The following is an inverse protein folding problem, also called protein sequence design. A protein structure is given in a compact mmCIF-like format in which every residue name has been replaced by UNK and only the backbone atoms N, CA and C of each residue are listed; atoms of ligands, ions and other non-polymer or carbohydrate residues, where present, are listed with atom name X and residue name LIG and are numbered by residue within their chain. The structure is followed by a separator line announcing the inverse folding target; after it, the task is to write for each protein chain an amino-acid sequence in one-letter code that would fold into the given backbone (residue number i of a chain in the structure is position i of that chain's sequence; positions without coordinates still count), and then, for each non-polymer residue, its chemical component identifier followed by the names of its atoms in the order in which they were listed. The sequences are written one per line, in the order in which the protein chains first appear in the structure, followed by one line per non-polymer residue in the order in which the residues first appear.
data_IF_307433750303
#
_entry.id   IF_307433750303
#
_cell.length_a   1.000
_cell.length_b   1.000
_cell.length_c   1.000
_cell.angle_alpha   90.00
_cell.angle_beta   90.00
_cell.angle_gamma   90.00
#
_symmetry.space_group_name_H-M   'P 1'
#
loop_
_entity.id
_entity.type
_entity.pdbx_description
1 polymer ?
#
# COMPACT_ATOMS: atom_id res chain seq x y z
N UNK A 1 9.73 19.59 -5.39
CA UNK A 1 10.50 18.27 -4.89
C UNK A 1 9.56 17.09 -3.77
N UNK A 2 10.33 15.78 -4.18
CA UNK A 2 10.00 14.41 -4.13
C UNK A 2 10.23 13.99 -2.44
N UNK A 3 9.18 14.28 -1.44
CA UNK A 3 9.88 13.43 -0.01
C UNK A 3 8.70 12.43 -0.08
N UNK A 4 9.57 11.57 1.17
CA UNK A 4 8.52 10.33 1.48
C UNK A 4 8.99 10.51 2.68
N UNK A 5 7.86 10.15 3.51
CA UNK A 5 7.85 10.56 5.19
C UNK A 5 6.64 9.56 5.29
N UNK A 6 6.81 9.66 7.08
CA UNK A 6 5.73 9.21 8.02
C UNK A 6 4.10 9.77 7.72
N UNK A 7 3.17 9.61 7.73
CA UNK A 7 1.89 10.10 7.62
C UNK A 7 1.53 10.73 9.17
N UNK A 8 0.56 11.86 8.70
CA UNK A 8 -0.01 12.29 10.39
C UNK A 8 -0.82 12.13 10.20
N UNK A 9 -1.19 11.87 11.49
CA UNK A 9 -2.87 11.84 11.49
C UNK A 9 -4.48 12.36 10.96
N UNK A 10 -3.83 13.89 10.97
CA UNK A 10 -4.99 14.67 10.50
C UNK A 10 -4.68 14.27 8.63
N UNK A 11 -3.79 14.27 8.23
CA UNK A 11 -3.56 13.65 6.22
C UNK A 11 -4.43 12.05 6.12
N UNK A 12 -4.98 11.70 7.44
CA UNK A 12 -5.74 10.04 7.02
C UNK A 12 -6.37 10.60 5.55
N UNK A 13 -7.71 11.79 6.50
CA UNK A 13 -8.66 11.49 5.09
C UNK A 13 -8.31 12.18 3.82
N UNK A 14 -7.17 12.61 3.32
CA UNK A 14 -6.61 12.89 2.22
C UNK A 14 -5.94 11.70 1.55
N UNK A 15 -4.95 10.93 2.34
CA UNK A 15 -4.55 9.51 1.97
C UNK A 15 -5.76 8.86 1.51
N UNK A 16 -7.05 8.23 2.52
CA UNK A 16 -7.95 7.99 2.03
C UNK A 16 -8.59 8.51 0.79
N UNK A 17 -8.73 9.56 0.72
CA UNK A 17 -9.04 9.85 -0.84
C UNK A 17 -7.94 9.74 -1.86
N UNK A 18 -7.12 9.59 -1.87
CA UNK A 18 -5.80 9.13 -2.89
C UNK A 18 -6.31 7.48 -3.17
N UNK A 19 -6.11 6.98 -2.35
CA UNK A 19 -6.11 5.39 -2.34
C UNK A 19 -7.48 5.09 -3.23
N UNK A 20 -8.91 5.67 -2.74
CA UNK A 20 -10.23 5.63 -3.34
C UNK A 20 -10.01 5.85 -4.81
N UNK A 21 -9.31 6.96 -4.96
CA UNK A 21 -9.61 7.54 -6.36
C UNK A 21 -8.35 6.60 -7.51
N UNK A 22 -7.44 6.43 -7.20
CA UNK A 22 -6.57 5.31 -8.00
C UNK A 22 -7.38 4.12 -8.03
N UNK A 23 -8.00 3.72 -7.04
CA UNK A 23 -8.22 2.35 -6.89
C UNK A 23 -9.56 2.57 -8.19
N UNK A 24 -10.80 3.30 -7.64
CA UNK A 24 -11.65 3.53 -8.64
C UNK A 24 -11.46 3.19 -10.10
N UNK A 25 -9.81 3.75 -10.26
CA UNK A 25 -9.54 3.75 -11.92
C UNK A 25 -9.41 2.65 -12.07
N UNK A 26 -8.29 1.86 -11.50
CA UNK A 26 -7.39 0.53 -11.39
C UNK A 26 -8.50 -0.35 -11.36
N UNK A 27 -9.93 -0.52 -10.47
CA UNK A 27 -10.67 -1.67 -10.75
C UNK A 27 -11.51 -0.99 -11.75
N UNK A 28 -11.78 0.03 -12.49
CA UNK A 28 -12.61 0.62 -13.58
C UNK A 28 -14.03 0.54 -13.16
N UNK A 29 -14.23 1.19 -11.85
CA UNK A 29 -15.61 1.55 -11.22
C UNK A 29 -16.78 2.15 -12.20
N UNK A 30 -17.67 1.57 -12.57
CA UNK A 30 -18.61 2.17 -13.10
C UNK A 30 -19.39 3.19 -12.60
N UNK A 31 -19.83 3.27 -10.99
CA UNK A 31 -20.14 4.66 -10.41
C UNK A 31 -18.71 5.64 -10.15
N UNK A 32 -19.69 7.03 -10.06
CA UNK A 32 -19.36 8.36 -9.66
C UNK A 32 -17.88 7.87 -8.55
N UNK A 33 -16.64 8.47 -8.36
CA UNK A 33 -16.19 8.40 -8.04
C UNK A 33 -16.76 8.68 -5.76
N UNK A 34 -17.63 9.62 -5.95
CA UNK A 34 -17.47 10.15 -4.52
C UNK A 34 -18.92 9.00 -4.13
N UNK A 35 -19.79 8.25 -4.69
CA UNK A 35 -20.57 7.33 -4.48
C UNK A 35 -19.43 5.97 -4.38
N UNK A 36 -18.48 5.46 -4.84
CA UNK A 36 -17.54 4.46 -4.66
C UNK A 36 -17.00 4.71 -3.76
N UNK A 37 -16.48 5.74 -3.18
CA UNK A 37 -15.68 6.22 -2.23
C UNK A 37 -16.79 6.15 -0.56
N UNK A 38 -18.10 6.45 -0.90
CA UNK A 38 -19.18 6.62 0.57
C UNK A 38 -19.22 4.75 0.66
N UNK A 39 -19.43 4.07 -0.62
CA UNK A 39 -19.66 2.74 -0.78
C UNK A 39 -18.42 1.98 0.07
N UNK A 40 -17.18 2.22 -0.21
CA UNK A 40 -16.18 1.33 0.37
C UNK A 40 -16.17 2.12 2.15
N UNK A 41 -15.78 3.17 2.21
CA UNK A 41 -15.80 3.65 3.36
C UNK A 41 -16.91 2.92 4.62
N UNK A 42 -18.06 3.11 4.05
CA UNK A 42 -19.39 2.45 4.48
C UNK A 42 -18.67 0.76 5.11
N UNK A 43 -18.29 0.39 4.37
CA UNK A 43 -18.02 -0.82 4.29
C UNK A 43 -16.51 -1.29 5.23
N UNK A 44 -15.60 0.17 5.23
CA UNK A 44 -14.70 -0.26 5.91
C UNK A 44 -13.63 -1.15 5.28
N UNK A 45 -13.08 -0.23 4.53
CA UNK A 45 -12.49 -1.14 3.25
C UNK A 45 -10.76 -0.62 3.75
N UNK A 46 -10.71 0.76 4.64
CA UNK A 46 -9.77 1.41 4.80
C UNK A 46 -9.77 1.61 6.14
N UNK A 47 -10.43 0.51 6.87
CA UNK A 47 -10.75 0.96 8.52
C UNK A 47 -9.06 0.67 8.79
N UNK A 48 -8.51 0.31 8.43
CA UNK A 48 -7.07 0.10 9.38
C UNK A 48 -5.93 1.02 9.19
N UNK A 49 -6.52 2.05 8.70
CA UNK A 49 -5.94 3.56 8.73
C UNK A 49 -7.06 4.71 9.98
N UNK A 50 -7.87 4.04 9.94
CA UNK A 50 -8.66 4.69 11.32
C UNK A 50 -8.00 4.86 12.72
N UNK A 51 -6.75 4.21 13.42
CA UNK A 51 -6.33 4.64 13.97
C UNK A 51 -4.41 3.83 13.58
N UNK A 52 -4.27 4.75 12.77
CA UNK A 52 -2.46 4.48 12.42
C UNK A 52 -1.59 3.81 13.94
N UNK A 53 -1.54 4.39 15.00
CA UNK A 53 -1.21 4.20 15.81
C UNK A 53 -1.01 2.90 16.47
N UNK A 54 -2.23 2.35 16.49
CA UNK A 54 -2.34 1.02 16.95
C UNK A 54 -2.09 0.20 16.36
N UNK A 55 -2.22 0.42 14.40
CA UNK A 55 -2.48 -0.55 13.97
C UNK A 55 -0.96 -0.42 13.27
N UNK A 56 -0.58 0.62 12.78
CA UNK A 56 0.53 0.65 12.59
C UNK A 56 2.11 0.62 13.17
N UNK A 57 2.14 1.90 14.13
CA UNK A 57 3.38 2.47 14.65
C UNK A 57 3.41 1.66 15.91
N UNK A 58 2.62 1.14 16.81
CA UNK A 58 2.51 0.45 17.88
C UNK A 58 3.18 -0.95 17.51
N UNK A 59 2.62 -1.39 16.56
CA UNK A 59 3.19 -2.63 15.64
C UNK A 59 3.79 -3.22 15.31
N UNK A 60 5.10 -2.40 15.44
CA UNK A 60 6.20 -2.82 14.70
C UNK A 60 5.98 -2.65 13.21
N UNK A 61 5.04 -1.67 12.64
CA UNK A 61 5.01 -1.42 10.98
C UNK A 61 4.97 -0.04 11.01
N UNK A 62 4.80 0.69 9.92
CA UNK A 62 4.56 2.11 9.66
C UNK A 62 3.37 2.55 8.48
N UNK A 63 3.26 3.61 8.22
CA UNK A 63 2.57 4.53 6.78
C UNK A 63 3.47 5.01 6.94
N UNK A 64 3.56 5.55 5.40
CA UNK A 64 4.39 6.21 4.56
C UNK A 64 3.52 6.79 3.56
N UNK A 65 4.20 8.19 3.53
CA UNK A 65 3.22 9.26 2.65
C UNK A 65 4.33 9.77 1.31
N UNK A 66 4.52 10.06 0.03
CA UNK A 66 4.84 10.41 -0.58
C UNK A 66 4.20 11.71 -0.80
N UNK A 67 5.20 12.71 -1.04
CA UNK A 67 4.77 14.56 -1.48
C UNK A 67 5.47 14.65 -2.22
N UNK A 68 4.90 15.61 -3.59
CA UNK A 68 5.39 16.80 -4.20
C UNK A 68 4.98 17.76 -4.09
N UNK A 69 5.79 18.75 -3.65
CA UNK A 69 5.72 20.02 -3.21
C UNK A 69 4.29 20.26 -2.00
N UNK A 70 5.14 19.51 -1.08
CA UNK A 70 3.87 19.29 -0.25
C UNK A 70 2.25 18.61 -0.40
N UNK A 71 2.02 18.42 -1.19
CA UNK A 71 0.92 17.41 -1.77
C UNK A 71 0.94 15.83 -1.91
N UNK A 72 0.18 15.16 -0.98
CA UNK A 72 0.28 13.42 -0.87
C UNK A 72 -0.16 12.96 -2.59
N UNK A 73 1.22 12.67 -2.96
CA UNK A 73 0.96 11.63 -4.35
C UNK A 73 1.03 10.32 -4.41
N UNK A 74 1.79 9.66 -3.50
CA UNK A 74 1.11 8.58 -2.82
C UNK A 74 1.70 7.82 -1.32
N UNK A 75 1.16 6.09 -1.90
CA UNK A 75 1.23 5.61 0.04
C UNK A 75 1.56 4.54 0.19
N UNK A 76 2.56 4.28 1.39
CA UNK A 76 2.81 2.86 1.32
C UNK A 76 2.49 2.75 2.87
N UNK A 77 2.61 1.43 3.42
CA UNK A 77 2.77 0.83 4.53
C UNK A 77 3.29 -0.51 4.69
N UNK A 78 3.50 -0.92 5.98
CA UNK A 78 4.47 -2.03 6.39
C UNK A 78 2.87 -2.39 7.60
N UNK A 79 2.96 -3.60 7.87
CA UNK A 79 1.89 -4.42 8.74
C UNK A 79 2.79 -5.59 9.38
N UNK A 80 2.72 -5.32 10.72
CA UNK A 80 3.16 -6.93 10.83
C UNK A 80 2.03 -7.74 11.08
N UNK A 81 2.35 -9.50 10.14
CA UNK A 81 2.43 -10.73 10.01
C UNK A 81 2.79 -11.34 11.84
N UNK A 82 4.03 -11.50 11.93
CA UNK A 82 4.40 -12.15 13.10
C UNK A 82 5.76 -11.13 13.12
N UNK A 83 7.18 -12.08 14.00
CA UNK A 83 8.21 -11.74 14.55
C UNK A 83 9.10 -11.41 13.30
N UNK A 84 8.73 -12.56 12.04
CA UNK A 84 9.55 -12.57 11.11
C UNK A 84 9.15 -12.11 9.67
N UNK A 85 7.67 -11.85 9.77
CA UNK A 85 7.12 -12.00 8.61
C UNK A 85 6.40 -10.14 8.43
N UNK A 86 6.75 -9.46 7.59
CA UNK A 86 5.78 -8.14 7.91
C UNK A 86 4.98 -8.49 6.15
N UNK A 87 3.61 -7.62 5.78
CA UNK A 87 3.44 -7.49 4.90
C UNK A 87 3.00 -6.26 4.37
N UNK A 88 3.40 -5.86 2.96
CA UNK A 88 3.28 -4.40 2.21
C UNK A 88 1.82 -4.66 1.95
N UNK A 89 1.46 -2.96 2.38
CA UNK A 89 -0.33 -2.24 1.97
C UNK A 89 -0.11 -1.63 2.11
N UNK A 90 -0.68 -1.21 0.66
CA UNK A 90 -1.46 0.39 1.17
C UNK A 90 -0.93 1.45 -0.17
N UNK A 91 0.14 0.24 -1.15
CA UNK A 91 1.09 1.02 -1.62
C UNK A 91 0.27 1.56 -2.91
N UNK A 92 0.07 3.02 -3.17
CA UNK A 92 -0.84 3.43 -4.28
C UNK A 92 -0.15 4.40 -5.19
N UNK A 93 0.10 5.04 -5.73
CA UNK A 93 0.59 6.31 -6.61
C UNK A 93 -0.31 6.89 -7.26
N UNK A 94 -0.72 8.43 -7.63
CA UNK A 94 -1.50 8.93 -8.83
C UNK A 94 -0.80 8.06 -9.78
N UNK A 95 -1.75 8.12 -10.63
CA UNK A 95 -1.33 7.90 -12.46
C UNK A 95 -0.61 9.01 -13.12
N UNK A 96 -0.78 10.00 -12.47
CA UNK A 96 0.26 11.22 -13.52
C UNK A 96 1.28 11.14 -13.06
N UNK A 97 2.02 10.26 -11.93
CA UNK A 97 3.29 9.96 -11.19
C UNK A 97 3.97 8.99 -11.91
N UNK A 98 3.56 7.84 -12.26
CA UNK A 98 3.46 6.63 -13.09
C UNK A 98 4.96 6.81 -13.95
N UNK A 99 6.18 6.05 -13.80
CA UNK A 99 6.76 5.54 -14.85
C UNK A 99 7.70 6.39 -14.46
N UNK A 100 8.11 7.38 -13.28
CA UNK A 100 9.32 8.06 -12.83
C UNK A 100 10.49 7.58 -11.94
N UNK A 101 10.25 6.27 -11.87
CA UNK A 101 10.67 5.52 -10.52
C UNK A 101 10.48 6.03 -9.22
N UNK A 102 9.40 6.38 -8.71
CA UNK A 102 8.91 6.51 -7.46
C UNK A 102 7.75 5.65 -6.90
N UNK A 103 7.74 4.40 -7.70
CA UNK A 103 7.27 3.29 -7.03
C UNK A 103 8.34 2.62 -6.22
N UNK A 104 9.69 2.55 -7.13
CA UNK A 104 10.53 2.36 -6.48
C UNK A 104 10.91 2.77 -5.41
N UNK A 105 11.30 4.23 -5.06
CA UNK A 105 11.88 4.85 -4.26
C UNK A 105 11.39 4.94 -3.00
N UNK A 106 9.60 4.46 -3.12
CA UNK A 106 8.33 4.27 -1.74
C UNK A 106 9.02 2.71 -1.35
N UNK A 107 9.28 1.88 -2.50
CA UNK A 107 10.01 0.30 -2.14
C UNK A 107 11.16 0.71 -1.26
N UNK A 108 11.84 1.00 -1.85
CA UNK A 108 13.37 0.99 -0.56
C UNK A 108 12.94 1.88 0.64
N UNK A 109 12.77 3.09 0.42
CA UNK A 109 11.89 3.07 2.10
C UNK A 109 11.46 2.22 2.86
N UNK A 110 10.46 1.19 2.80
CA UNK A 110 9.81 0.32 2.73
C UNK A 110 10.60 -1.25 3.00
N UNK A 111 11.51 -1.33 2.09
CA UNK A 111 12.62 -2.39 2.76
C UNK A 111 13.80 -1.92 3.77
N UNK A 112 14.17 -0.57 3.64
CA UNK A 112 15.01 -0.33 4.88
C UNK A 112 14.26 -0.56 6.08
N UNK A 113 12.82 -0.03 6.23
CA UNK A 113 11.91 -0.23 7.48
C UNK A 113 12.11 -1.41 8.22
N UNK A 114 11.97 -2.37 7.09
CA UNK A 114 11.38 -3.75 6.96
C UNK A 114 13.01 -4.34 7.77
N UNK A 115 14.04 -4.16 7.55
CA UNK A 115 15.49 -4.60 7.43
C UNK A 115 15.95 -4.21 8.86
N UNK A 116 15.46 -2.30 9.02
CA UNK A 116 15.61 -2.06 10.51
C UNK A 116 15.00 -2.50 11.64
N UNK A 117 13.77 -3.39 11.36
CA UNK A 117 12.62 -4.23 12.58
C UNK A 117 13.09 -5.96 12.47
N UNK A 118 14.60 -5.85 11.65
CA UNK A 118 15.10 -7.53 11.80
C UNK A 118 13.78 -8.24 11.21
N UNK A 119 12.70 -7.96 10.18
CA UNK A 119 12.27 -8.56 9.29
C UNK A 119 12.65 -9.42 8.52
N UNK A 120 12.54 -10.92 8.35
CA UNK A 120 12.87 -11.94 7.04
C UNK A 120 12.67 -11.78 5.99
N UNK A 121 11.07 -12.02 5.83
CA UNK A 121 10.11 -11.75 5.11
C UNK A 121 9.27 -11.06 5.21
N UNK A 122 8.72 -10.75 3.51
CA UNK A 122 7.81 -9.47 2.68
C UNK A 122 7.02 -9.95 1.99
N UNK A 123 5.37 -9.93 2.86
CA UNK A 123 4.41 -10.80 1.96
C UNK A 123 3.41 -9.56 0.99
N UNK A 124 2.79 -9.70 0.38
CA UNK A 124 1.70 -9.05 -0.23
C UNK A 124 0.81 -9.91 -0.58
N UNK A 125 -0.76 -9.30 -0.95
CA UNK A 125 -1.39 -9.37 -1.94
C UNK A 125 -1.83 -8.32 -3.17
N UNK A 126 -2.23 -8.68 -4.03
CA UNK A 126 -2.47 -8.02 -5.40
C UNK A 126 -3.34 -8.75 -6.29
N UNK A 127 -4.45 -8.08 -7.12
CA UNK A 127 -5.23 -8.48 -7.87
C UNK A 127 -4.18 -8.15 -8.96
N UNK A 128 -4.28 -9.75 -9.89
CA UNK A 128 -3.32 -9.85 -10.82
C UNK A 128 -4.33 -9.35 -11.64
N UNK A 129 -5.50 -9.36 -12.01
CA UNK A 129 -6.03 -9.41 -13.44
C UNK A 129 -6.00 -7.54 -13.54
N UNK A 130 -6.30 -7.09 -12.19
CA UNK A 130 -6.84 -5.63 -12.29
C UNK A 130 -5.77 -5.01 -11.88
N UNK A 131 -5.03 -5.28 -11.20
CA UNK A 131 -3.52 -4.95 -10.83
C UNK A 131 -2.11 -5.13 -11.67
N UNK A 132 -2.44 -5.65 -12.83
CA UNK A 132 -1.28 -6.57 -13.69
C UNK A 132 0.15 -5.64 -13.19
N UNK A 133 0.08 -3.87 -13.68
CA UNK A 133 1.48 -3.14 -13.65
C UNK A 133 2.28 -3.39 -12.25
N UNK A 134 0.80 -3.38 -10.98
CA UNK A 134 2.11 -3.62 -9.96
C UNK A 134 2.22 -4.90 -9.86
N UNK A 135 1.44 -6.12 -10.11
CA UNK A 135 2.13 -7.70 -10.39
C UNK A 135 3.28 -7.45 -10.77
N UNK A 136 3.49 -6.74 -12.19
CA UNK A 136 4.17 -7.01 -13.27
C UNK A 136 5.98 -6.61 -11.95
N UNK A 137 5.62 -5.22 -11.46
CA UNK A 137 6.51 -4.65 -10.53
C UNK A 137 7.11 -5.23 -9.29
N UNK A 138 5.98 -5.79 -8.37
CA UNK A 138 6.63 -6.83 -7.66
C UNK A 138 7.36 -7.76 -8.00
N UNK A 139 7.39 -8.52 -9.29
CA UNK A 139 7.76 -9.93 -9.42
C UNK A 139 9.53 -8.81 -10.15
N UNK A 140 9.42 -8.15 -10.62
CA UNK A 140 10.88 -7.42 -10.44
C UNK A 140 11.49 -6.81 -9.41
N UNK A 141 10.59 -6.65 -8.44
CA UNK A 141 11.50 -6.38 -7.09
C UNK A 141 11.98 -7.55 -6.45
N UNK A 142 11.73 -8.81 -7.12
CA UNK A 142 11.76 -9.90 -6.51
C UNK A 142 10.65 -11.04 -6.02
N UNK A 143 9.63 -10.34 -5.47
CA UNK A 143 8.50 -10.93 -5.07
C UNK A 143 8.24 -12.37 -6.46
N UNK A 144 7.64 -13.85 -5.42
CA UNK A 144 7.41 -14.79 -6.09
C UNK A 144 6.16 -15.30 -5.52
N UNK A 145 5.17 -15.71 -6.57
CA UNK A 145 3.80 -16.40 -5.45
C UNK A 145 3.64 -17.75 -4.38
N UNK A 146 3.23 -17.23 -3.70
CA UNK A 146 2.57 -18.34 -2.38
C UNK A 146 1.90 -18.75 -2.34
N UNK A 147 1.22 -19.71 -1.79
CA UNK A 147 0.13 -19.93 -1.79
C UNK A 147 -0.56 -18.74 -0.65
N UNK A 148 -2.48 -18.56 -1.04
CA UNK A 148 -3.12 -17.47 -0.48
C UNK A 148 -2.61 -17.98 1.21
N UNK A 149 -2.80 -16.69 1.85
CA UNK A 149 -2.60 -16.96 3.55
C UNK A 149 -3.95 -15.94 4.12
N UNK A 150 -4.87 -15.59 3.38
CA UNK A 150 -6.13 -14.16 3.91
C UNK A 150 -7.22 -15.40 3.29
N UNK A 151 -8.52 -14.52 3.64
CA UNK A 151 -9.99 -15.38 2.75
C UNK A 151 -10.17 -14.60 1.92
N UNK A 152 -9.17 -13.88 1.03
CA UNK A 152 -9.41 -13.05 0.06
C UNK A 152 -9.00 -13.70 -1.69
N UNK A 153 -10.33 -14.20 -1.93
CA UNK A 153 -10.06 -15.26 -3.38
C UNK A 153 -9.44 -14.33 -4.47
N UNK A 154 -10.20 -12.99 -4.90
CA UNK A 154 -9.12 -12.27 -5.88
C UNK A 154 -7.96 -12.20 -5.97
N UNK A 155 -7.52 -12.21 -4.87
CA UNK A 155 -5.86 -11.94 -5.05
C UNK A 155 -5.32 -13.00 -4.61
N UNK A 156 -3.67 -12.67 -5.59
CA UNK A 156 -3.11 -13.55 -5.23
C UNK A 156 -1.72 -13.13 -4.58
N UNK A 157 -1.72 -14.08 -3.25
CA UNK A 157 -0.18 -13.89 -2.23
C UNK A 157 1.29 -13.97 -3.00
N UNK A 158 1.97 -12.84 -3.06
CA UNK A 158 3.51 -12.76 -3.08
C UNK A 158 4.18 -12.53 -1.85
N UNK A 159 5.72 -13.13 -1.75
CA UNK A 159 6.43 -12.84 -0.87
C UNK A 159 7.82 -12.67 -1.38
N UNK A 160 8.85 -12.05 -0.75
CA UNK A 160 10.46 -11.85 -0.94
C UNK A 160 11.09 -12.25 0.55
N UNK A 161 12.04 -12.67 0.14
CA UNK A 161 12.97 -13.05 1.28
C UNK A 161 13.80 -11.28 1.54
N UNK A 162 13.98 -11.04 2.72
CA UNK A 162 14.69 -9.59 2.80
C UNK A 162 15.89 -9.95 3.16
#
# INVERSE_FOLDING_TARGET
MIKIRRIKPDEVPIAKQLIYRVAHQVFHDTRALEESMAYYESRGELHDMDDLQQTYFDNDGIFLVMTYDDQIIGTGAIHKIDDEICELKRVWLLFEYHGKGLGYRMMQELFTFAHEKDYQRMRLETDRDHQTRAFDFYKRLGFYEIPRYSDNEDDVAMEMIL
#
